data_IF_188684868086
#
_entry.id   IF_188684868086
#
_cell.length_a   1.000
_cell.length_b   1.000
_cell.length_c   1.000
_cell.angle_alpha   90.00
_cell.angle_beta   90.00
_cell.angle_gamma   90.00
#
_symmetry.space_group_name_H-M   'P 1'
#
loop_
_entity.id
_entity.type
_entity.pdbx_description
1 polymer ?
#
# COMPACT_ATOMS: atom_id res chain seq x y z
N UNK A 1 -5.06 23.98 4.34
CA UNK A 1 -4.59 25.73 2.49
C UNK A 1 -3.32 24.50 1.86
N UNK A 2 -2.37 23.71 2.15
CA UNK A 2 -1.84 23.25 0.93
C UNK A 2 -2.60 22.51 0.81
N UNK A 3 -3.72 21.37 1.33
CA UNK A 3 -4.09 20.91 0.05
C UNK A 3 -4.71 21.85 -0.68
N UNK A 4 -5.49 22.79 -0.67
CA UNK A 4 -6.22 23.37 -1.40
C UNK A 4 -5.39 23.62 -2.51
N UNK A 5 -4.20 24.36 -1.95
CA UNK A 5 -3.24 24.80 -3.01
C UNK A 5 -2.53 23.78 -4.39
N UNK A 6 -2.41 22.01 -3.14
CA UNK A 6 -2.31 21.13 -4.35
C UNK A 6 -3.62 20.67 -5.37
N UNK A 7 -5.01 21.10 -4.67
CA UNK A 7 -5.53 20.75 -5.63
C UNK A 7 -6.33 21.72 -6.96
N UNK A 8 -4.96 23.00 -6.46
CA UNK A 8 -5.18 24.22 -7.46
C UNK A 8 -6.00 25.39 -7.32
N UNK A 9 -7.09 25.06 -6.65
CA UNK A 9 -8.28 25.93 -5.35
C UNK A 9 -7.47 27.00 -4.41
N UNK A 10 -7.97 28.06 -4.50
CA UNK A 10 -7.75 29.23 -3.68
C UNK A 10 -7.70 29.16 -1.89
N UNK A 11 -7.07 29.71 -1.92
CA UNK A 11 -6.53 28.86 -0.51
C UNK A 11 -7.95 29.21 0.86
N UNK A 12 -8.60 30.27 0.35
CA UNK A 12 -10.62 30.47 1.11
C UNK A 12 -11.04 29.68 0.63
N UNK A 13 -11.32 28.48 -0.18
CA UNK A 13 -12.09 27.47 -0.32
C UNK A 13 -12.27 26.26 0.72
N UNK A 14 -12.55 27.08 2.05
CA UNK A 14 -12.72 25.93 3.00
C UNK A 14 -14.29 25.70 3.19
N UNK A 15 -15.04 25.63 2.47
CA UNK A 15 -16.65 25.22 2.06
C UNK A 15 -16.01 23.64 1.31
N UNK A 16 -15.00 23.23 0.02
CA UNK A 16 -14.55 22.12 -0.15
C UNK A 16 -14.05 21.00 1.27
N UNK A 17 -13.33 22.20 2.11
CA UNK A 17 -12.59 20.88 3.31
C UNK A 17 -13.88 20.32 4.25
N UNK A 18 -15.14 21.16 4.18
CA UNK A 18 -15.89 21.18 5.01
C UNK A 18 -16.96 19.98 4.70
N UNK A 19 -17.40 19.86 3.00
CA UNK A 19 -18.70 19.56 2.43
C UNK A 19 -17.97 17.94 2.05
N UNK A 20 -16.58 17.88 2.31
CA UNK A 20 -16.07 16.34 1.95
C UNK A 20 -15.69 15.81 3.37
N UNK A 21 -15.69 16.46 4.12
CA UNK A 21 -15.40 15.74 5.60
C UNK A 21 -14.56 15.69 5.79
N UNK A 22 -13.36 16.27 5.30
CA UNK A 22 -11.94 15.92 5.13
C UNK A 22 -11.00 16.56 6.61
N UNK A 23 -11.36 17.67 7.14
CA UNK A 23 -11.00 18.25 8.14
C UNK A 23 -10.31 17.32 9.30
N UNK A 24 -11.42 16.40 10.20
CA UNK A 24 -10.75 15.98 11.04
C UNK A 24 -9.63 15.00 10.81
N UNK A 25 -9.56 14.23 9.31
CA UNK A 25 -8.56 13.51 8.69
C UNK A 25 -7.08 14.28 8.55
N UNK A 26 -7.30 15.80 8.24
CA UNK A 26 -6.46 16.64 8.29
C UNK A 26 -5.70 17.35 9.67
N UNK A 27 -6.41 17.40 10.48
CA UNK A 27 -6.46 17.49 11.78
C UNK A 27 -5.18 16.78 12.67
N UNK A 28 -5.45 15.38 12.49
CA UNK A 28 -5.43 14.24 12.80
C UNK A 28 -3.29 13.79 12.30
N UNK A 29 -3.53 14.44 10.97
CA UNK A 29 -2.53 13.84 9.63
C UNK A 29 -1.25 15.20 10.57
N UNK A 30 -2.16 16.86 10.46
CA UNK A 30 -0.67 17.36 11.43
C UNK A 30 0.01 16.94 12.28
N UNK A 31 -0.69 16.67 13.40
CA UNK A 31 -0.31 15.70 14.63
C UNK A 31 0.89 15.12 14.10
N UNK A 32 0.56 14.27 13.35
CA UNK A 32 0.83 12.85 13.00
C UNK A 32 2.40 13.21 12.44
N UNK A 33 2.33 14.17 11.38
CA UNK A 33 3.47 14.44 10.97
C UNK A 33 4.62 15.12 11.47
N UNK A 34 4.24 15.94 12.47
CA UNK A 34 5.03 16.85 13.54
C UNK A 34 5.68 16.09 14.50
N UNK A 35 5.29 14.83 14.71
CA UNK A 35 5.81 13.76 16.04
C UNK A 35 6.41 12.45 15.04
N UNK A 36 6.11 12.11 13.89
CA UNK A 36 6.66 11.40 13.18
C UNK A 36 8.36 11.44 12.27
N UNK A 37 8.39 12.46 12.03
CA UNK A 37 9.68 12.82 11.06
C UNK A 37 10.61 14.19 12.44
N UNK A 38 11.67 13.68 11.99
CA UNK A 38 12.64 14.06 12.78
C UNK A 38 13.20 15.80 12.23
N UNK A 39 14.30 16.83 12.45
CA UNK A 39 14.58 17.99 11.96
C UNK A 39 15.73 18.04 11.24
N UNK A 40 16.05 16.90 10.38
CA UNK A 40 17.14 16.85 9.48
C UNK A 40 16.37 17.02 8.22
N UNK A 41 17.08 17.57 7.68
CA UNK A 41 16.82 17.78 6.23
C UNK A 41 16.31 16.42 5.11
N UNK A 42 16.77 15.51 5.36
CA UNK A 42 16.00 14.41 4.61
C UNK A 42 15.13 14.34 5.41
N UNK A 43 14.41 14.31 6.71
CA UNK A 43 13.63 14.06 7.77
C UNK A 43 12.40 15.18 7.36
N UNK A 44 12.70 16.63 6.63
CA UNK A 44 11.70 17.51 6.20
C UNK A 44 10.88 17.02 4.83
N UNK A 45 12.17 16.80 4.11
CA UNK A 45 11.85 15.78 2.48
C UNK A 45 10.94 14.87 2.52
N UNK A 46 11.22 13.82 3.18
CA UNK A 46 10.35 13.06 3.44
C UNK A 46 8.79 13.08 4.19
N UNK A 47 8.89 14.11 4.78
CA UNK A 47 7.90 14.68 5.88
C UNK A 47 6.65 15.27 4.53
N UNK A 48 7.20 15.79 3.70
CA UNK A 48 6.43 16.20 2.64
C UNK A 48 6.28 15.73 1.78
N UNK A 49 6.92 14.71 1.18
CA UNK A 49 6.49 13.38 -0.07
C UNK A 49 5.25 13.08 1.00
N UNK A 50 5.39 12.69 2.06
CA UNK A 50 4.13 11.67 3.16
C UNK A 50 3.02 12.80 3.24
N UNK A 51 3.09 14.03 3.12
CA UNK A 51 2.25 14.42 3.42
C UNK A 51 1.58 15.03 1.99
N UNK A 52 2.46 14.67 0.81
CA UNK A 52 1.68 15.10 -0.63
C UNK A 52 0.78 13.74 -1.62
N UNK A 53 1.73 12.31 -0.30
CA UNK A 53 1.16 10.99 -0.90
C UNK A 53 -0.29 11.30 -0.18
N UNK A 54 -0.20 11.51 1.37
CA UNK A 54 -1.58 11.62 1.55
C UNK A 54 -2.77 12.48 1.48
N UNK A 55 -2.61 13.67 0.69
CA UNK A 55 -3.41 14.47 -0.04
C UNK A 55 -4.04 13.42 -1.28
N UNK A 56 -3.31 12.21 -2.10
CA UNK A 56 -3.43 11.94 -3.21
C UNK A 56 -4.36 10.85 -2.31
N UNK A 57 -4.29 10.16 -1.19
CA UNK A 57 -5.08 9.07 -0.35
C UNK A 57 -6.45 9.84 -0.31
N UNK A 58 -6.67 10.87 0.47
CA UNK A 58 -7.47 11.75 0.46
C UNK A 58 -8.41 11.92 -0.44
N UNK A 59 -8.12 12.43 -1.45
CA UNK A 59 -8.87 12.53 -3.09
C UNK A 59 -9.39 10.76 -3.17
N UNK A 60 -8.57 10.22 -3.52
CA UNK A 60 -9.14 8.86 -3.35
C UNK A 60 -10.26 8.25 -2.89
N UNK A 61 -10.08 8.82 -1.65
CA UNK A 61 -11.35 8.30 -0.71
C UNK A 61 -12.58 9.00 -1.01
N UNK A 62 -12.39 10.64 -1.16
CA UNK A 62 -13.40 11.23 -2.05
C UNK A 62 -14.17 10.91 -3.18
N UNK A 63 -13.09 10.29 -3.63
CA UNK A 63 -13.58 9.68 -5.56
C UNK A 63 -14.77 8.31 -4.88
N UNK A 64 -13.99 7.82 -3.99
CA UNK A 64 -15.02 6.50 -3.45
C UNK A 64 -16.16 6.63 -3.16
N UNK A 65 -16.10 7.86 -2.13
CA UNK A 65 -17.57 8.46 -1.08
C UNK A 65 -17.23 7.42 -0.31
N UNK A 66 -16.05 7.75 0.59
CA UNK A 66 -16.14 7.10 2.09
C UNK A 66 -15.75 8.24 3.05
N UNK A 67 -17.07 9.24 2.88
CA UNK A 67 -17.33 10.32 3.87
C UNK A 67 -17.41 9.70 5.06
N UNK A 68 -18.01 8.72 5.69
CA UNK A 68 -18.14 8.03 6.68
C UNK A 68 -17.26 7.04 7.52
N UNK A 69 -16.08 6.44 6.37
CA UNK A 69 -14.66 5.41 7.33
C UNK A 69 -13.40 6.02 6.81
N UNK A 70 -13.21 7.42 6.28
CA UNK A 70 -11.90 7.95 6.18
C UNK A 70 -11.83 8.09 7.21
N UNK A 71 -12.30 8.21 8.47
CA UNK A 71 -11.39 8.70 9.67
C UNK A 71 -10.95 7.32 10.48
N UNK A 72 -11.45 6.15 10.31
CA UNK A 72 -11.10 5.11 9.94
C UNK A 72 -9.73 4.09 9.33
N UNK A 73 -10.56 4.85 7.95
CA UNK A 73 -8.78 4.36 7.22
C UNK A 73 -7.79 5.14 7.43
N UNK A 74 -7.62 6.74 7.59
CA UNK A 74 -6.94 7.79 7.99
C UNK A 74 -5.88 6.68 9.57
N UNK A 75 -6.74 6.06 10.14
CA UNK A 75 -6.00 5.90 11.08
C UNK A 75 -4.97 4.46 10.53
N UNK A 76 -5.69 3.84 9.80
CA UNK A 76 -4.54 2.77 9.04
C UNK A 76 -3.81 3.18 8.20
N UNK A 77 -3.78 4.06 7.80
CA UNK A 77 -3.06 4.72 6.71
C UNK A 77 -1.83 5.27 7.64
N UNK A 78 -2.13 6.12 8.64
CA UNK A 78 -1.04 6.63 9.72
C UNK A 78 -0.09 5.21 10.32
N UNK A 79 -0.89 4.09 10.61
CA UNK A 79 -0.21 3.20 11.31
C UNK A 79 0.93 2.74 10.30
N UNK A 80 0.12 1.61 9.00
CA UNK A 80 0.70 0.69 8.52
C UNK A 80 1.32 1.87 7.44
N UNK A 81 1.28 2.64 6.85
CA UNK A 81 2.01 3.84 5.62
C UNK A 81 3.29 4.30 6.67
N UNK A 82 2.41 5.61 7.39
CA UNK A 82 3.28 6.87 7.75
C UNK A 82 4.36 6.29 8.96
N UNK A 83 3.73 5.42 9.93
CA UNK A 83 4.65 4.82 11.13
C UNK A 83 5.24 3.79 10.44
N UNK A 84 5.73 3.34 9.34
CA UNK A 84 6.26 2.08 8.82
C UNK A 84 8.15 2.91 8.36
N UNK A 85 8.56 1.51 8.39
CA UNK A 85 9.86 2.17 8.09
C UNK A 85 10.46 2.19 6.71
N UNK A 86 9.32 1.62 5.84
CA UNK A 86 8.81 1.61 4.12
C UNK A 86 8.08 2.51 3.55
N UNK A 87 8.09 3.64 4.55
CA UNK A 87 7.49 4.74 4.32
C UNK A 87 7.93 5.39 3.25
N UNK A 88 9.27 5.57 3.23
CA UNK A 88 10.33 6.19 2.13
C UNK A 88 10.38 5.64 0.94
N UNK A 89 10.32 4.31 1.16
CA UNK A 89 10.33 2.85 -0.02
C UNK A 89 9.13 3.56 -0.78
N UNK A 90 7.71 3.52 0.14
CA UNK A 90 5.98 3.85 -0.39
C UNK A 90 6.71 5.06 -1.29
N UNK A 91 6.63 6.51 -0.80
CA UNK A 91 6.44 7.86 -0.89
C UNK A 91 7.82 7.79 -2.48
N UNK A 92 8.62 7.49 -2.21
CA UNK A 92 9.80 6.86 -3.64
C UNK A 92 8.96 6.36 -4.37
N UNK A 93 7.96 5.34 -4.32
CA UNK A 93 7.65 4.57 -5.67
C UNK A 93 6.44 4.97 -6.40
N UNK A 94 5.49 5.98 -5.55
CA UNK A 94 4.28 6.86 -6.15
C UNK A 94 4.79 8.08 -6.20
N UNK A 95 5.80 8.45 -6.35
CA UNK A 95 6.23 10.22 -6.76
C UNK A 95 5.99 10.54 -7.60
N UNK A 96 6.07 10.02 -8.76
CA UNK A 96 5.58 10.10 -10.47
C UNK A 96 3.60 10.56 -10.78
N UNK A 97 3.39 9.31 -10.07
CA UNK A 97 2.01 9.12 -10.18
C UNK A 97 1.24 10.43 -9.10
N UNK A 98 2.23 10.91 -8.20
CA UNK A 98 1.44 12.09 -7.44
C UNK A 98 1.73 13.54 -7.73
N UNK A 99 3.04 13.67 -8.91
CA UNK A 99 3.29 14.19 -9.50
C UNK A 99 1.77 14.69 -11.03
N UNK A 100 1.97 13.37 -11.25
CA UNK A 100 0.11 13.23 -12.51
C UNK A 100 -1.09 13.38 -12.12
N UNK A 101 -1.20 13.26 -11.04
CA UNK A 101 -2.01 13.39 -10.27
C UNK A 101 -2.28 14.82 -10.33
N UNK A 102 -1.69 15.73 -9.74
CA UNK A 102 -1.68 16.88 -8.93
C UNK A 102 -1.47 17.69 -10.20
N UNK A 103 -1.16 17.56 -11.55
CA UNK A 103 -0.71 18.19 -12.72
C UNK A 103 -2.20 18.26 -13.47
N UNK A 104 -2.92 16.55 -13.40
CA UNK A 104 -3.94 16.89 -13.89
C UNK A 104 -5.19 17.61 -13.02
N UNK A 105 -5.19 17.74 -11.78
CA UNK A 105 -5.90 18.52 -10.84
C UNK A 105 -5.92 19.78 -11.26
N UNK A 106 -4.35 20.25 -11.53
CA UNK A 106 -4.40 21.58 -12.21
C UNK A 106 -4.92 22.16 -13.35
N UNK A 107 -4.95 21.27 -14.32
CA UNK A 107 -5.68 21.20 -15.77
C UNK A 107 -7.45 21.86 -15.32
N UNK A 108 -7.88 21.68 -14.09
CA UNK A 108 -9.28 21.61 -13.73
C UNK A 108 -9.64 22.44 -12.72
N UNK A 109 -10.39 23.37 -13.20
CA UNK A 109 -11.14 24.36 -12.88
C UNK A 109 -12.28 23.65 -11.90
N UNK A 110 -11.86 23.36 -10.27
CA UNK A 110 -12.54 23.22 -9.25
C UNK A 110 -12.93 24.34 -8.81
N UNK A 111 -14.24 24.18 -8.35
CA UNK A 111 -15.77 25.04 -7.70
C UNK A 111 -16.32 24.89 -6.63
N UNK A 112 -16.22 23.54 -6.68
CA UNK A 112 -17.18 22.48 -5.55
C UNK A 112 -17.06 21.23 -5.79
N UNK A 113 -17.50 20.03 -4.87
CA UNK A 113 -17.27 18.99 -4.40
C UNK A 113 -17.57 18.10 -6.06
N UNK A 114 -18.59 18.43 -6.69
CA UNK A 114 -18.82 17.98 -8.07
C UNK A 114 -17.97 17.92 -8.98
N UNK A 115 -17.43 19.35 -9.15
CA UNK A 115 -15.70 19.62 -10.35
C UNK A 115 -14.80 18.79 -9.57
N UNK A 116 -14.25 18.49 -8.30
CA UNK A 116 -13.63 17.66 -7.76
C UNK A 116 -14.03 16.56 -8.24
N UNK A 117 -14.99 15.79 -7.53
CA UNK A 117 -15.29 14.28 -8.19
C UNK A 117 -14.91 13.77 -9.47
N UNK A 118 -15.25 15.09 -10.94
CA UNK A 118 -15.35 15.18 -11.87
C UNK A 118 -13.65 15.22 -12.14
N UNK A 119 -12.75 15.75 -11.65
CA UNK A 119 -11.51 16.04 -11.77
C UNK A 119 -10.87 14.74 -11.21
N UNK A 120 -11.55 13.64 -10.00
CA UNK A 120 -10.93 12.95 -9.85
C UNK A 120 -11.32 11.51 -10.40
N UNK A 121 -12.40 11.22 -11.12
CA UNK A 121 -12.91 10.64 -12.39
C UNK A 121 -12.21 11.03 -13.85
N UNK A 122 -11.77 11.51 -14.26
CA UNK A 122 -11.19 11.46 -15.52
C UNK A 122 -9.65 11.81 -15.24
N UNK A 123 -9.08 11.38 -13.95
CA UNK A 123 -7.63 10.93 -13.52
C UNK A 123 -7.78 9.75 -13.12
N UNK A 124 -8.49 8.48 -12.92
CA UNK A 124 -9.06 7.64 -12.43
C UNK A 124 -7.70 6.62 -12.59
N UNK A 125 -7.46 6.81 -13.92
CA UNK A 125 -6.43 5.61 -13.58
C UNK A 125 -5.14 5.84 -13.03
N UNK A 126 -4.60 6.67 -12.99
CA UNK A 126 -3.67 7.32 -11.64
C UNK A 126 -3.91 7.06 -10.57
N UNK A 127 -5.60 7.10 -10.04
CA UNK A 127 -5.38 7.09 -8.88
C UNK A 127 -5.25 5.77 -8.57
N UNK A 128 -6.18 4.58 -9.29
CA UNK A 128 -6.26 2.80 -9.27
C UNK A 128 -4.56 2.77 -9.17
N UNK A 129 -3.68 3.42 -10.33
CA UNK A 129 -2.31 3.07 -10.04
C UNK A 129 -1.81 3.08 -8.51
N UNK A 130 -2.17 4.50 -7.76
CA UNK A 130 -1.79 4.85 -6.68
C UNK A 130 -2.48 3.80 -5.24
N UNK A 131 -3.47 3.44 -5.69
CA UNK A 131 -4.36 2.63 -4.91
C UNK A 131 -3.76 1.20 -4.58
N UNK A 132 -3.72 0.67 -5.63
CA UNK A 132 -2.93 -0.25 -5.84
C UNK A 132 -1.76 -0.97 -5.32
N UNK A 133 -0.85 0.09 -5.24
CA UNK A 133 0.49 0.58 -4.63
C UNK A 133 0.22 0.40 -3.19
N UNK A 134 -0.67 1.09 -2.40
CA UNK A 134 -1.17 1.45 -1.75
C UNK A 134 -1.57 0.40 -0.99
N UNK A 135 -2.26 -0.33 -1.22
CA UNK A 135 -2.70 -1.37 -1.06
C UNK A 135 -2.14 -2.77 -1.02
N UNK A 136 -0.73 -2.44 -1.59
CA UNK A 136 0.35 -3.52 -1.15
C UNK A 136 0.63 -3.61 0.00
N UNK A 137 1.65 -2.39 0.02
CA UNK A 137 2.12 -1.65 1.19
C UNK A 137 1.51 -1.87 2.81
N UNK A 138 0.22 -1.87 2.32
CA UNK A 138 -1.02 -1.40 3.61
C UNK A 138 -0.88 -2.95 3.82
N UNK A 139 -1.04 -4.08 2.79
CA UNK A 139 -1.51 -5.48 3.49
C UNK A 139 0.29 -5.98 4.21
N UNK A 140 1.13 -5.70 3.26
CA UNK A 140 2.56 -5.98 3.95
C UNK A 140 2.81 -5.45 5.06
N UNK A 141 2.55 -4.19 5.50
CA UNK A 141 2.69 -3.93 7.14
C UNK A 141 1.69 -4.49 7.81
N UNK A 142 0.00 -5.02 7.71
CA UNK A 142 -0.41 -5.81 8.14
C UNK A 142 -0.35 -6.96 8.64
N UNK A 143 0.35 -8.11 7.57
CA UNK A 143 1.29 -8.97 7.63
C UNK A 143 2.29 -8.96 8.81
N UNK A 144 3.40 -8.16 8.65
CA UNK A 144 4.36 -8.03 9.72
C UNK A 144 3.83 -7.60 11.22
N UNK A 145 3.17 -6.95 11.38
CA UNK A 145 2.39 -6.74 12.50
C UNK A 145 1.87 -8.30 13.63
N UNK A 146 1.58 -9.39 12.98
CA UNK A 146 1.09 -10.54 13.47
C UNK A 146 2.35 -11.75 13.05
N UNK A 147 2.93 -11.76 14.28
CA UNK A 147 3.83 -13.00 14.11
C UNK A 147 3.01 -14.30 14.03
N UNK A 148 1.85 -14.46 14.94
CA UNK A 148 1.03 -15.96 14.81
C UNK A 148 0.11 -15.75 13.21
N UNK A 149 -0.17 -14.71 12.59
CA UNK A 149 -0.67 -14.48 11.04
C UNK A 149 1.01 -15.01 10.10
N UNK A 150 1.72 -14.65 10.35
CA UNK A 150 3.39 -15.03 9.61
C UNK A 150 3.13 -16.56 9.94
N UNK A 151 3.58 -17.18 11.06
CA UNK A 151 3.30 -18.25 11.72
C UNK A 151 2.53 -19.17 10.84
N UNK A 152 1.56 -18.70 10.79
CA UNK A 152 -0.19 -19.45 10.18
C UNK A 152 0.47 -20.06 8.41
N UNK A 153 0.88 -18.36 7.92
CA UNK A 153 1.34 -18.64 6.86
C UNK A 153 2.37 -19.35 6.33
N UNK A 154 3.44 -19.46 7.34
CA UNK A 154 4.50 -20.54 6.83
C UNK A 154 3.48 -22.08 7.30
N UNK A 155 2.74 -22.02 8.00
CA UNK A 155 2.28 -23.50 8.42
C UNK A 155 0.98 -24.12 7.29
N UNK A 156 0.26 -22.82 6.50
CA UNK A 156 0.34 -23.16 5.14
C UNK A 156 1.04 -23.58 4.03
N UNK A 157 2.04 -23.62 3.92
CA UNK A 157 3.02 -23.86 3.02
C UNK A 157 3.58 -25.11 3.46
N UNK A 158 3.91 -24.74 4.62
CA UNK A 158 4.60 -26.44 5.10
C UNK A 158 3.20 -27.64 4.95
N UNK A 159 2.29 -26.99 5.27
CA UNK A 159 0.89 -28.25 4.93
C UNK A 159 0.84 -28.68 3.51
N UNK A 160 0.96 -27.75 2.26
CA UNK A 160 0.90 -27.88 1.16
C UNK A 160 1.69 -28.44 0.69
N UNK A 161 2.79 -28.63 1.16
CA UNK A 161 4.30 -29.38 0.95
C UNK A 161 3.87 -30.94 1.55
N UNK A 162 3.30 -31.05 2.57
CA UNK A 162 3.02 -32.09 3.20
C UNK A 162 2.13 -32.83 2.53
N UNK A 163 0.86 -32.36 2.23
CA UNK A 163 -0.41 -32.74 1.26
C UNK A 163 0.32 -33.38 0.03
N UNK A 164 1.02 -32.52 -0.68
CA UNK A 164 1.91 -32.70 -1.99
C UNK A 164 2.76 -34.29 -1.50
N UNK A 165 3.61 -34.67 -0.84
CA UNK A 165 3.94 -35.40 -0.36
C UNK A 165 3.25 -36.72 0.00
N UNK A 166 2.06 -36.58 0.62
CA UNK A 166 0.93 -37.28 0.97
C UNK A 166 0.64 -38.38 0.03
N UNK A 167 0.53 -37.21 -1.05
CA UNK A 167 -0.52 -37.98 -2.36
C UNK A 167 0.86 -38.34 -3.53
N UNK A 168 1.56 -38.63 -3.44
CA UNK A 168 2.94 -39.40 -4.10
C UNK A 168 3.48 -38.44 -4.47
N UNK A 169 3.70 -36.54 -4.24
CA UNK A 169 4.66 -35.81 -4.95
C UNK A 169 3.80 -35.36 -5.92
N UNK A 170 2.80 -35.33 -6.11
CA UNK A 170 1.50 -34.95 -7.18
C UNK A 170 0.52 -34.09 -6.43
N UNK A 171 -0.13 -33.01 -7.06
CA UNK A 171 -1.63 -33.01 -6.62
C UNK A 171 -2.82 -34.04 -7.53
N UNK A 172 -3.85 -34.51 -6.55
CA UNK A 172 -5.32 -34.70 -7.05
C UNK A 172 -4.72 -35.61 -8.16
N UNK A 173 -5.19 -35.96 -9.07
CA UNK A 173 -5.66 -37.09 -10.24
C UNK A 173 -4.15 -37.01 -10.85
N UNK A 174 -2.79 -36.53 -11.09
CA UNK A 174 -2.16 -36.03 -11.69
C UNK A 174 -1.07 -37.40 -11.10
N UNK A 175 0.02 -37.55 -12.18
CA UNK A 175 0.56 -38.79 -12.57
C UNK A 175 1.94 -38.58 -13.21
N UNK A 176 3.16 -38.84 -12.67
CA UNK A 176 4.51 -38.67 -13.11
C UNK A 176 4.46 -38.75 -14.83
N UNK A 177 3.82 -40.09 -14.91
CA UNK A 177 3.76 -40.41 -16.30
C UNK A 177 3.11 -39.41 -17.47
N UNK A 178 2.28 -38.62 -17.00
CA UNK A 178 1.84 -37.45 -17.49
C UNK A 178 3.07 -36.70 -18.07
N UNK A 179 3.75 -36.19 -17.28
CA UNK A 179 4.83 -35.27 -17.22
C UNK A 179 6.05 -35.56 -18.06
N UNK A 180 6.19 -33.79 -18.97
CA UNK A 180 7.55 -34.12 -19.98
C UNK A 180 8.75 -34.11 -19.10
N UNK A 181 10.32 -34.84 -19.43
CA UNK A 181 11.25 -34.21 -18.82
C UNK A 181 11.56 -33.14 -18.24
N UNK A 182 11.14 -32.09 -19.14
CA UNK A 182 11.61 -30.82 -18.64
C UNK A 182 10.65 -30.25 -17.41
N UNK A 183 9.18 -30.72 -17.54
CA UNK A 183 8.47 -30.83 -15.81
C UNK A 183 9.03 -31.40 -14.59
N UNK A 184 9.32 -32.59 -15.18
CA UNK A 184 10.04 -33.22 -14.49
C UNK A 184 11.37 -32.13 -13.27
N UNK A 185 12.23 -32.05 -14.27
CA UNK A 185 13.09 -31.19 -14.02
C UNK A 185 12.81 -29.67 -13.46
N UNK A 186 11.83 -29.52 -14.21
CA UNK A 186 11.81 -27.96 -13.14
C UNK A 186 11.12 -28.02 -11.78
N UNK A 187 10.28 -29.72 -11.76
CA UNK A 187 9.81 -29.47 -10.28
C UNK A 187 10.80 -30.09 -9.17
N UNK A 188 12.20 -30.39 -9.49
CA UNK A 188 13.12 -31.18 -8.99
C UNK A 188 13.78 -29.86 -8.88
N UNK A 189 13.87 -28.97 -9.30
CA UNK A 189 14.82 -26.81 -9.44
C UNK A 189 13.88 -26.73 -8.03
N UNK A 190 13.08 -26.35 -8.13
CA UNK A 190 11.86 -26.35 -7.61
C UNK A 190 11.70 -26.46 -6.15
N UNK A 191 11.57 -27.72 -5.82
CA UNK A 191 12.19 -28.50 -4.42
C UNK A 191 13.15 -28.11 -3.90
N UNK A 192 14.34 -28.23 -4.82
CA UNK A 192 15.84 -28.10 -4.27
C UNK A 192 15.97 -26.80 -4.04
N UNK A 193 15.06 -25.45 -4.34
CA UNK A 193 15.45 -24.32 -3.83
C UNK A 193 14.55 -23.84 -2.73
N UNK A 194 13.61 -24.90 -2.36
CA UNK A 194 12.62 -24.56 -1.28
C UNK A 194 13.12 -25.08 -0.28
N UNK A 195 14.18 -26.71 -0.34
CA UNK A 195 14.97 -27.07 0.53
C UNK A 195 16.09 -25.99 1.18
N UNK A 196 17.24 -25.57 0.17
CA UNK A 196 18.09 -24.44 0.45
C UNK A 196 16.99 -23.44 1.16
N UNK A 197 16.15 -22.73 1.01
CA UNK A 197 15.68 -21.51 1.36
C UNK A 197 15.40 -21.85 3.05
N UNK A 198 14.49 -23.25 2.67
CA UNK A 198 14.17 -23.39 4.54
C UNK A 198 15.43 -24.06 5.31
N UNK A 199 16.58 -23.98 4.36
CA UNK A 199 17.71 -24.48 5.53
C UNK A 199 18.26 -23.49 5.74
N UNK A 200 18.44 -22.22 4.91
CA UNK A 200 18.85 -21.30 5.41
C UNK A 200 17.76 -20.33 6.43
N UNK A 201 16.56 -20.14 6.27
CA UNK A 201 15.25 -20.20 7.32
C UNK A 201 15.85 -20.44 8.35
N UNK A 202 15.74 -22.12 8.46
CA UNK A 202 15.94 -22.71 10.05
C UNK A 202 17.36 -22.36 11.01
N UNK A 203 18.40 -21.61 10.20
CA UNK A 203 19.54 -22.04 10.61
C UNK A 203 19.50 -20.03 11.17
N UNK A 204 18.66 -19.42 10.23
CA UNK A 204 18.63 -17.79 10.71
C UNK A 204 17.87 -17.82 12.18
N UNK A 205 16.46 -19.29 11.83
CA UNK A 205 15.90 -18.61 13.53
C UNK A 205 16.63 -19.23 14.31
N UNK A 206 17.46 -20.37 14.36
CA UNK A 206 18.40 -20.72 15.46
C UNK A 206 19.58 -20.05 16.03
N UNK A 207 20.23 -19.03 15.29
CA UNK A 207 21.47 -18.17 15.35
C UNK A 207 20.59 -16.80 15.82
N UNK A 208 19.51 -16.46 15.80
CA UNK A 208 18.42 -15.21 16.31
C UNK A 208 18.59 -15.23 17.67
#
# INVERSE_FOLDING_TARGET
REFLEFIGVPQDAYYLIKETGTYSVFYEMTKTLRTTFGKSEDSEVNKNETKLTFFVWVLSRIGQGAGGTMAYEGRDYKKNIIKKKENNEFNSEVEDIVEDIQDDLLEHKITGVASLSKAITDSKDSFEEFNDIYDEYLDNAKKDENIDSFIKDISKIAKKLKDVKSQGGLRGTMRFEQLSDDQKEALRNQMREILITSEDLFEGYKNA
#
